data_IF_826892823610
#
_entry.id   IF_826892823610
#
_cell.length_a   1.000
_cell.length_b   1.000
_cell.length_c   1.000
_cell.angle_alpha   90.00
_cell.angle_beta   90.00
_cell.angle_gamma   90.00
#
_symmetry.space_group_name_H-M   'P 1'
#
loop_
_entity.id
_entity.type
_entity.pdbx_description
1 polymer ?
#
# COMPACT_ATOMS: atom_id res chain seq x y z
N UNK A 1 -35.85 -30.87 -1.61
CA UNK A 1 -34.71 -30.10 -2.52
C UNK A 1 -36.06 -28.62 -1.89
N UNK A 2 -37.28 -28.50 -2.08
CA UNK A 2 -38.22 -27.40 -2.12
C UNK A 2 -37.39 -26.26 -0.58
N UNK A 3 -37.33 -26.87 0.33
CA UNK A 3 -37.01 -26.37 1.73
C UNK A 3 -35.35 -25.77 1.83
N UNK A 4 -34.82 -26.38 1.08
CA UNK A 4 -33.13 -25.86 0.97
C UNK A 4 -32.98 -24.83 -0.38
N UNK A 5 -34.10 -24.19 -1.07
CA UNK A 5 -34.04 -23.47 -2.20
C UNK A 5 -34.64 -22.10 -1.11
N UNK A 6 -35.91 -22.48 -0.65
CA UNK A 6 -36.59 -21.34 0.18
C UNK A 6 -35.73 -20.46 1.09
N UNK A 7 -35.14 -21.87 1.82
CA UNK A 7 -33.78 -21.02 3.28
C UNK A 7 -32.98 -20.49 2.25
N UNK A 8 -32.44 -19.92 1.01
CA UNK A 8 -31.29 -19.86 0.22
C UNK A 8 -31.88 -18.88 -0.31
N UNK A 9 -32.94 -18.45 -0.51
CA UNK A 9 -34.10 -17.49 -1.00
C UNK A 9 -34.19 -16.41 -0.21
N UNK A 10 -34.60 -16.74 1.41
CA UNK A 10 -34.75 -15.83 2.05
C UNK A 10 -33.77 -15.21 3.03
N UNK A 11 -32.47 -16.09 2.97
CA UNK A 11 -31.45 -15.51 3.52
C UNK A 11 -30.69 -14.10 2.39
N UNK A 12 -30.83 -14.72 0.70
CA UNK A 12 -30.63 -13.53 0.02
C UNK A 12 -31.14 -12.02 0.37
N UNK A 13 -32.60 -12.89 0.59
CA UNK A 13 -33.82 -11.48 0.55
C UNK A 13 -33.51 -10.61 2.18
N UNK A 14 -32.68 -11.24 3.04
CA UNK A 14 -32.00 -10.62 4.52
C UNK A 14 -31.09 -9.84 4.12
N UNK A 15 -29.97 -10.57 3.04
CA UNK A 15 -28.89 -9.55 3.48
C UNK A 15 -29.26 -8.31 2.36
N UNK A 16 -29.53 -8.43 0.92
CA UNK A 16 -30.47 -7.46 0.51
C UNK A 16 -31.03 -6.15 0.97
N UNK A 17 -31.85 -6.75 2.08
CA UNK A 17 -32.58 -5.91 3.15
C UNK A 17 -31.53 -4.90 4.06
N UNK A 18 -30.73 -5.62 4.10
CA UNK A 18 -29.43 -5.45 5.45
C UNK A 18 -28.56 -4.57 4.51
N UNK A 19 -28.10 -4.78 3.20
CA UNK A 19 -27.55 -3.85 2.36
C UNK A 19 -28.35 -2.42 1.92
N UNK A 20 -29.73 -2.78 2.22
CA UNK A 20 -30.56 -1.28 1.40
C UNK A 20 -31.03 -0.44 3.10
N UNK A 21 -30.77 -1.08 4.33
CA UNK A 21 -30.76 -0.52 5.39
C UNK A 21 -29.53 0.39 5.84
N UNK A 22 -28.83 -0.44 5.69
CA UNK A 22 -27.12 0.32 5.89
C UNK A 22 -26.70 1.39 4.91
N UNK A 23 -27.58 1.33 3.64
CA UNK A 23 -27.55 2.70 2.84
C UNK A 23 -28.13 3.27 2.79
N UNK A 24 -29.54 3.06 3.22
CA UNK A 24 -30.54 4.48 3.84
C UNK A 24 -30.43 4.89 5.31
N UNK A 25 -29.52 4.21 6.00
CA UNK A 25 -28.52 5.02 6.82
C UNK A 25 -27.69 5.77 6.51
N UNK A 26 -26.68 5.03 6.13
CA UNK A 26 -25.59 5.95 5.59
C UNK A 26 -25.94 7.16 4.36
N UNK A 27 -26.75 7.32 4.05
CA UNK A 27 -27.48 8.47 3.30
C UNK A 27 -28.44 9.45 4.36
N UNK A 28 -29.04 9.05 5.27
CA UNK A 28 -29.84 9.97 6.50
C UNK A 28 -28.41 10.58 7.17
N UNK A 29 -27.45 10.45 7.70
CA UNK A 29 -26.57 11.04 8.28
C UNK A 29 -25.73 12.01 7.42
N UNK A 30 -25.37 11.64 5.69
CA UNK A 30 -24.85 12.26 4.58
C UNK A 30 -25.86 13.73 4.60
N UNK A 31 -27.18 13.84 5.24
CA UNK A 31 -28.36 15.16 4.60
C UNK A 31 -28.10 15.94 6.09
N UNK A 32 -27.57 15.06 7.59
CA UNK A 32 -27.11 16.31 9.09
C UNK A 32 -25.96 16.70 8.80
N UNK A 33 -24.68 17.08 8.04
CA UNK A 33 -23.90 17.50 7.82
C UNK A 33 -24.03 18.83 7.05
N UNK A 34 -24.79 19.94 7.98
CA UNK A 34 -24.56 21.15 7.47
C UNK A 34 -22.82 21.59 7.36
N UNK A 35 -22.10 22.26 6.04
CA UNK A 35 -21.06 22.61 6.01
C UNK A 35 -21.08 24.22 6.90
N UNK A 36 -20.01 24.18 7.89
CA UNK A 36 -19.21 24.82 9.10
C UNK A 36 -18.47 25.19 7.88
N UNK A 37 -18.93 26.30 7.49
CA UNK A 37 -17.96 27.53 6.73
C UNK A 37 -17.88 28.52 7.50
N UNK A 38 -16.45 28.36 8.41
CA UNK A 38 -16.36 30.21 9.22
C UNK A 38 -14.45 29.50 9.17
N UNK A 39 -13.68 29.56 8.00
CA UNK A 39 -12.60 29.35 8.52
C UNK A 39 -12.33 30.88 8.78
N UNK A 40 -11.59 31.29 9.96
CA UNK A 40 -11.14 32.64 9.65
C UNK A 40 -9.77 32.62 9.09
N UNK A 41 -9.45 33.32 8.52
CA UNK A 41 -7.85 33.93 7.13
C UNK A 41 -6.98 33.80 8.42
N UNK A 42 -6.27 33.51 9.40
CA UNK A 42 -4.60 33.35 9.93
C UNK A 42 -4.52 32.17 10.48
N UNK A 43 -4.50 30.91 10.00
CA UNK A 43 -3.79 29.96 10.47
C UNK A 43 -2.16 29.78 9.61
N UNK A 44 -1.39 29.18 10.50
CA UNK A 44 -0.16 28.90 10.55
C UNK A 44 -0.14 27.93 9.01
N UNK A 45 0.48 28.15 8.47
CA UNK A 45 0.58 26.75 7.18
C UNK A 45 1.35 25.82 7.73
N UNK A 46 2.34 25.86 9.13
CA UNK A 46 2.59 24.82 9.42
C UNK A 46 2.45 24.05 10.73
N UNK A 47 1.84 23.13 10.91
CA UNK A 47 1.93 22.85 12.37
C UNK A 47 2.81 22.61 13.60
N UNK A 48 2.53 23.13 14.70
CA UNK A 48 3.38 22.98 15.47
C UNK A 48 3.60 21.54 16.12
N UNK A 49 5.06 21.20 16.77
CA UNK A 49 5.19 20.10 16.96
C UNK A 49 4.66 19.06 17.88
N UNK A 50 3.89 20.18 19.07
CA UNK A 50 3.13 19.53 19.80
C UNK A 50 1.57 19.30 19.36
N UNK A 51 1.10 19.73 18.29
CA UNK A 51 0.07 19.55 17.89
C UNK A 51 -0.12 18.33 16.70
N UNK A 52 1.65 18.30 16.00
CA UNK A 52 2.11 16.83 15.62
C UNK A 52 1.27 16.08 16.48
N UNK A 53 2.44 15.78 17.88
CA UNK A 53 2.32 15.03 18.61
C UNK A 53 0.65 14.72 19.13
N UNK A 54 0.04 15.49 19.01
CA UNK A 54 -1.41 15.68 19.52
C UNK A 54 -1.98 14.44 18.57
N UNK A 55 -1.87 14.54 16.90
CA UNK A 55 -2.69 13.88 16.21
C UNK A 55 -1.73 12.74 16.27
N UNK A 56 -1.01 12.38 16.76
CA UNK A 56 0.22 11.02 16.62
C UNK A 56 -0.46 10.43 17.99
N UNK A 57 -1.40 10.91 18.18
CA UNK A 57 -1.42 10.02 19.46
C UNK A 57 -2.85 9.10 19.24
N UNK A 58 -3.02 8.45 19.40
CA UNK A 58 -4.39 7.46 19.02
C UNK A 58 -5.25 7.68 20.51
N UNK A 59 -6.38 7.75 19.56
CA UNK A 59 -7.96 8.12 20.62
C UNK A 59 -9.12 7.79 19.75
N UNK A 60 -9.78 6.57 20.05
CA UNK A 60 -10.86 6.34 19.18
C UNK A 60 -11.75 6.78 20.36
N UNK A 61 -12.83 8.23 20.35
CA UNK A 61 -13.81 8.41 21.32
C UNK A 61 -14.76 8.00 21.58
N UNK A 62 -14.86 6.42 21.12
CA UNK A 62 -15.89 5.32 20.65
C UNK A 62 -15.30 4.75 21.89
N UNK A 63 -14.15 4.45 21.96
CA UNK A 63 -13.57 3.14 22.89
C UNK A 63 -13.14 4.26 23.94
N UNK A 64 -12.75 5.48 23.99
CA UNK A 64 -12.40 6.16 25.58
C UNK A 64 -13.77 6.55 26.25
N UNK A 65 -14.51 7.24 25.74
CA UNK A 65 -15.76 7.39 26.42
C UNK A 65 -16.62 6.69 27.09
N UNK A 66 -16.59 5.47 27.30
CA UNK A 66 -17.24 4.28 27.64
C UNK A 66 -15.78 3.34 28.34
N UNK A 67 -16.72 2.47 29.36
CA UNK A 67 -16.53 1.27 30.26
C UNK A 67 -15.35 0.83 29.26
N UNK A 68 -14.17 0.43 29.50
CA UNK A 68 -12.81 -0.03 28.84
C UNK A 68 -12.71 -1.48 29.15
N UNK A 69 -13.76 -2.24 29.60
CA UNK A 69 -14.40 -3.69 29.57
C UNK A 69 -13.37 -4.21 28.35
N UNK A 70 -12.39 -5.44 29.03
CA UNK A 70 -12.15 -5.68 27.41
C UNK A 70 -13.37 -6.78 26.39
N UNK A 71 -14.32 -6.83 27.27
CA UNK A 71 -15.71 -7.30 26.63
C UNK A 71 -16.14 -6.15 25.23
N UNK A 72 -16.25 -4.92 25.49
CA UNK A 72 -16.60 -3.65 25.35
C UNK A 72 -15.34 -3.53 23.81
N UNK A 73 -14.12 -3.70 24.17
CA UNK A 73 -13.16 -3.38 23.17
C UNK A 73 -13.07 -4.83 22.02
N UNK A 74 -13.70 -5.58 22.08
CA UNK A 74 -13.72 -6.86 21.45
C UNK A 74 -15.27 -6.75 20.72
N UNK A 75 -16.22 -6.45 21.07
CA UNK A 75 -17.40 -5.27 20.39
C UNK A 75 -16.48 -4.72 19.32
N UNK A 76 -16.15 -3.74 19.26
CA UNK A 76 -15.69 -2.20 18.79
C UNK A 76 -14.80 -3.20 17.84
N UNK A 77 -14.10 -4.30 17.20
CA UNK A 77 -12.92 -4.57 17.06
C UNK A 77 -14.02 -5.85 15.77
N UNK A 78 -15.09 -6.24 16.76
CA UNK A 78 -15.73 -7.36 15.63
C UNK A 78 -16.48 -6.29 14.62
N UNK A 79 -17.23 -5.52 15.18
CA UNK A 79 -18.20 -4.36 14.62
C UNK A 79 -17.55 -3.77 13.07
N UNK A 80 -15.77 -3.54 14.00
CA UNK A 80 -15.13 -3.06 12.45
C UNK A 80 -14.68 -4.41 11.33
N UNK A 81 -14.40 -5.27 12.10
CA UNK A 81 -14.15 -6.42 11.10
C UNK A 81 -15.29 -6.67 9.83
N UNK A 82 -16.40 -6.50 11.07
CA UNK A 82 -17.67 -6.93 10.02
C UNK A 82 -18.41 -5.95 8.95
N UNK A 83 -17.59 -4.51 9.17
CA UNK A 83 -18.13 -3.54 8.52
C UNK A 83 -16.53 -3.67 7.43
N UNK A 84 -15.84 -3.76 7.67
CA UNK A 84 -14.53 -4.24 6.70
C UNK A 84 -15.26 -5.52 5.52
N UNK A 85 -15.84 -6.52 6.31
CA UNK A 85 -16.29 -7.57 5.26
C UNK A 85 -17.55 -7.47 4.26
N UNK A 86 -18.14 -6.37 4.70
CA UNK A 86 -19.41 -5.66 3.80
C UNK A 86 -18.85 -4.96 2.66
N UNK A 87 -17.84 -4.28 3.06
CA UNK A 87 -17.08 -3.38 2.16
C UNK A 87 -16.52 -3.84 1.16
N UNK A 88 -15.48 -4.84 1.60
CA UNK A 88 -14.93 -6.04 0.71
C UNK A 88 -15.49 -6.89 0.22
N UNK A 89 -16.71 -7.43 0.15
CA UNK A 89 -17.65 -8.62 -0.32
C UNK A 89 -18.45 -7.59 -1.31
N UNK A 90 -18.85 -6.21 -0.89
CA UNK A 90 -19.52 -5.68 -2.20
C UNK A 90 -19.28 -5.47 -3.65
N UNK A 91 -20.01 -6.07 -4.78
CA UNK A 91 -20.04 -6.43 -5.88
C UNK A 91 -19.12 -5.27 -6.21
N UNK A 92 -18.33 -5.14 -6.96
CA UNK A 92 -17.54 -4.22 -7.40
C UNK A 92 -17.26 -4.19 -9.03
N UNK A 93 -16.95 -3.25 -9.85
CA UNK A 93 -16.82 -3.35 -11.28
C UNK A 93 -15.65 -2.68 -12.01
N UNK A 94 -15.33 -1.36 -11.55
CA UNK A 94 -14.66 -0.61 -12.02
C UNK A 94 -15.10 1.02 -11.02
N UNK A 95 -13.62 1.88 -10.76
CA UNK A 95 -14.07 3.05 -10.47
C UNK A 95 -15.24 3.73 -10.43
N UNK A 96 -16.18 4.30 -9.82
CA UNK A 96 -16.89 5.22 -10.30
C UNK A 96 -16.67 6.96 -9.77
N UNK A 97 -16.87 7.42 -10.54
CA UNK A 97 -17.48 9.32 -10.19
C UNK A 97 -15.78 9.57 -10.46
N UNK A 98 -14.61 9.13 -11.07
CA UNK A 98 -13.36 8.94 -11.14
C UNK A 98 -13.39 9.08 -12.90
N UNK A 99 -12.18 10.12 -13.23
CA UNK A 99 -11.56 10.00 -14.20
C UNK A 99 -11.00 7.88 -15.19
N UNK A 100 -11.50 8.30 -16.02
CA UNK A 100 -11.31 7.19 -16.60
C UNK A 100 -10.83 6.58 -17.79
N UNK A 101 -9.71 6.49 -18.11
CA UNK A 101 -9.17 6.53 -19.98
C UNK A 101 -9.41 5.56 -20.40
N UNK A 102 -10.11 4.63 -20.95
CA UNK A 102 -10.27 3.27 -21.98
C UNK A 102 -9.65 3.61 -23.05
N UNK A 103 -9.56 3.00 -23.80
CA UNK A 103 -8.76 2.76 -25.13
C UNK A 103 -9.94 1.41 -25.85
N UNK A 104 -10.48 1.69 -26.72
CA UNK A 104 -11.30 0.40 -27.50
C UNK A 104 -10.04 -0.14 -28.21
N UNK A 105 -10.99 -1.69 -28.65
CA UNK A 105 -10.06 -2.63 -28.98
C UNK A 105 -9.61 -2.21 -30.57
N UNK A 106 -10.80 -1.36 -31.03
CA UNK A 106 -10.56 -1.09 -32.86
C UNK A 106 -9.27 0.50 -32.76
N UNK A 107 -9.42 0.98 -31.31
CA UNK A 107 -8.18 1.94 -31.22
C UNK A 107 -6.67 1.69 -31.33
N UNK A 108 -6.52 0.32 -30.82
CA UNK A 108 -5.14 -0.46 -30.94
C UNK A 108 -4.06 0.24 -31.83
N UNK A 109 -4.40 0.84 -32.63
CA UNK A 109 -4.00 1.32 -34.25
C UNK A 109 -3.99 3.43 -33.75
N UNK A 110 -4.53 3.54 -32.79
CA UNK A 110 -4.40 5.35 -32.39
C UNK A 110 -3.65 5.51 -32.05
N UNK A 111 -2.51 6.09 -33.59
CA UNK A 111 -1.42 6.81 -33.43
C UNK A 111 -1.09 7.97 -32.49
N UNK A 112 -2.47 8.43 -31.65
CA UNK A 112 -2.39 9.72 -30.92
C UNK A 112 -2.66 9.53 -29.64
N UNK A 113 -2.77 8.27 -29.01
CA UNK A 113 -2.76 8.02 -28.05
C UNK A 113 -1.69 8.28 -27.16
N UNK A 114 -1.61 9.23 -26.26
CA UNK A 114 -0.71 9.51 -25.22
C UNK A 114 -0.61 8.59 -24.08
N UNK A 115 0.76 8.25 -23.63
CA UNK A 115 0.92 7.54 -22.39
C UNK A 115 0.94 8.37 -21.32
N UNK A 116 0.58 7.90 -20.19
CA UNK A 116 1.40 8.55 -19.21
C UNK A 116 2.46 8.68 -19.12
N UNK A 117 3.69 9.64 -18.06
CA UNK A 117 4.86 9.61 -18.34
C UNK A 117 4.74 8.48 -17.06
N UNK A 118 5.00 6.75 -17.91
CA UNK A 118 5.04 5.93 -16.60
C UNK A 118 5.82 4.89 -17.02
N UNK A 119 6.46 4.05 -16.10
CA UNK A 119 6.86 2.68 -16.14
C UNK A 119 6.57 1.39 -15.14
N UNK A 120 6.56 0.00 -15.57
CA UNK A 120 6.55 -0.95 -14.94
C UNK A 120 7.74 -1.14 -14.09
N UNK A 121 8.17 -1.43 -12.85
CA UNK A 121 9.44 -1.83 -12.85
C UNK A 121 9.23 -3.11 -11.64
N UNK A 122 10.78 -3.80 -11.43
CA UNK A 122 10.82 -4.97 -10.61
C UNK A 122 12.36 -4.97 -10.56
N UNK A 123 12.31 -5.24 -9.11
CA UNK A 123 13.67 -5.81 -8.77
C UNK A 123 13.67 -6.99 -8.92
N UNK A 124 14.44 -7.84 -9.45
CA UNK A 124 14.65 -9.28 -10.18
C UNK A 124 15.99 -10.25 -10.21
N UNK A 125 16.03 -10.88 -9.61
CA UNK A 125 17.73 -11.93 -10.40
C UNK A 125 17.40 -12.61 -11.16
N UNK A 126 18.40 -13.32 -12.10
CA UNK A 126 18.46 -13.96 -13.09
C UNK A 126 17.82 -15.05 -12.97
N UNK A 127 18.06 -15.67 -11.76
CA UNK A 127 17.49 -17.13 -10.91
C UNK A 127 15.97 -17.09 -10.90
N UNK A 128 15.16 -15.56 -10.93
CA UNK A 128 13.88 -15.41 -10.87
C UNK A 128 13.26 -15.47 -12.14
N UNK A 129 13.74 -15.75 -13.13
CA UNK A 129 13.47 -15.38 -14.72
C UNK A 129 11.80 -15.83 -14.55
N UNK A 130 11.66 -17.58 -14.54
CA UNK A 130 11.02 -18.22 -15.50
C UNK A 130 9.49 -18.24 -13.78
N UNK A 131 9.61 -17.34 -13.05
CA UNK A 131 8.82 -16.91 -11.64
C UNK A 131 8.33 -15.50 -12.51
N UNK A 132 9.53 -14.64 -13.02
CA UNK A 132 9.08 -13.52 -13.44
C UNK A 132 8.06 -13.63 -14.86
N UNK A 133 8.45 -14.55 -15.37
CA UNK A 133 7.49 -14.54 -16.76
C UNK A 133 6.30 -14.42 -16.71
N UNK A 134 5.92 -15.73 -15.64
CA UNK A 134 4.53 -16.16 -15.95
C UNK A 134 4.15 -14.90 -14.66
N UNK A 135 4.61 -14.16 -13.96
CA UNK A 135 3.67 -12.94 -13.74
C UNK A 135 3.57 -11.21 -14.85
N UNK A 136 4.29 -11.51 -15.61
CA UNK A 136 4.57 -10.69 -16.91
C UNK A 136 3.77 -10.95 -17.80
N UNK A 137 3.52 -12.38 -18.09
CA UNK A 137 2.30 -12.93 -18.86
C UNK A 137 1.20 -12.55 -18.25
N UNK A 138 0.38 -13.08 -16.98
CA UNK A 138 -0.63 -12.48 -16.51
C UNK A 138 -0.65 -10.65 -16.40
N UNK A 139 -0.19 -9.55 -16.32
CA UNK A 139 -0.15 -8.55 -16.25
C UNK A 139 -0.53 -8.04 -17.87
N UNK A 140 0.45 -8.83 -18.63
CA UNK A 140 0.02 -8.40 -20.06
C UNK A 140 -1.19 -9.09 -20.85
N UNK A 141 -1.69 -10.19 -20.18
CA UNK A 141 -3.09 -10.22 -20.48
C UNK A 141 -4.17 -9.53 -20.12
N UNK A 142 -4.02 -9.00 -18.51
CA UNK A 142 -5.11 -8.75 -18.04
C UNK A 142 -4.91 -7.22 -18.16
N UNK A 143 -4.07 -6.32 -18.82
CA UNK A 143 -3.98 -4.88 -18.95
C UNK A 143 -2.94 -4.24 -19.70
N UNK A 144 -1.56 -4.65 -19.82
CA UNK A 144 -0.38 -3.77 -21.00
C UNK A 144 -0.36 -4.59 -22.16
N UNK A 145 -1.10 -5.48 -22.54
CA UNK A 145 -1.61 -5.85 -23.99
C UNK A 145 -2.09 -4.10 -24.70
N UNK A 146 -2.99 -3.76 -24.13
CA UNK A 146 -3.70 -2.41 -24.62
C UNK A 146 -2.87 -1.47 -24.84
N UNK A 147 -2.03 -0.89 -23.10
CA UNK A 147 -1.03 0.14 -23.52
C UNK A 147 0.19 0.22 -23.60
N UNK A 148 0.72 -0.87 -23.44
CA UNK A 148 2.22 -0.87 -24.51
C UNK A 148 3.05 -0.22 -23.34
N UNK A 149 2.67 0.26 -21.98
CA UNK A 149 3.83 1.02 -20.77
C UNK A 149 5.12 -0.17 -21.16
N UNK A 150 6.06 0.64 -21.01
CA UNK A 150 7.57 0.57 -20.70
C UNK A 150 7.73 -0.88 -19.40
N UNK A 151 8.82 -1.69 -19.13
CA UNK A 151 9.14 -2.40 -18.14
C UNK A 151 10.63 -1.83 -18.15
N UNK A 152 11.04 -1.90 -16.96
CA UNK A 152 12.24 -1.19 -15.98
C UNK A 152 12.56 -2.51 -15.06
N UNK A 153 13.18 -3.35 -15.52
CA UNK A 153 13.96 -4.35 -14.59
C UNK A 153 15.34 -3.87 -13.97
N UNK A 154 15.40 -4.04 -13.11
CA UNK A 154 16.43 -3.51 -11.85
C UNK A 154 17.06 -5.03 -11.57
N UNK A 155 18.19 -5.03 -11.22
CA UNK A 155 18.88 -6.04 -10.56
C UNK A 155 20.66 -5.50 -9.95
N UNK A 156 20.95 -6.51 -9.07
CA UNK A 156 22.78 -6.00 -8.61
C UNK A 156 23.75 -6.43 -9.46
N UNK A 157 22.65 -7.08 -10.54
CA UNK A 157 24.43 -8.14 -11.44
C UNK A 157 23.56 -7.85 -12.94
N UNK A 158 24.61 -7.58 -13.97
CA UNK A 158 24.11 -7.53 -14.98
C UNK A 158 23.30 -8.85 -15.38
N UNK A 159 21.78 -8.42 -16.53
CA UNK A 159 21.20 -9.44 -16.27
C UNK A 159 21.75 -10.38 -17.84
N UNK A 160 21.35 -11.91 -17.38
CA UNK A 160 21.96 -12.78 -18.46
C UNK A 160 21.22 -12.47 -20.66
N UNK A 161 21.82 -12.71 -21.22
CA UNK A 161 21.26 -13.12 -22.33
C UNK A 161 20.03 -13.96 -22.57
N UNK A 162 20.15 -14.85 -21.78
CA UNK A 162 18.58 -15.89 -21.60
C UNK A 162 17.66 -14.89 -21.12
N UNK A 163 17.90 -14.26 -20.03
CA UNK A 163 16.84 -13.28 -19.17
C UNK A 163 16.38 -12.18 -20.48
N UNK A 164 16.86 -11.50 -21.07
CA UNK A 164 16.78 -10.34 -22.36
C UNK A 164 16.15 -11.15 -23.13
N UNK A 165 16.19 -11.88 -23.90
CA UNK A 165 16.09 -12.87 -25.14
C UNK A 165 14.24 -13.90 -24.15
N UNK A 166 14.21 -13.67 -23.27
CA UNK A 166 12.67 -14.84 -22.87
C UNK A 166 11.59 -13.49 -22.71
N UNK A 167 12.29 -12.29 -21.76
CA UNK A 167 11.27 -11.11 -21.30
C UNK A 167 10.96 -10.29 -22.84
N UNK A 168 11.91 -10.35 -23.62
CA UNK A 168 11.36 -9.80 -24.89
C UNK A 168 10.45 -10.28 -25.75
N UNK A 169 10.17 -11.33 -25.87
CA UNK A 169 9.47 -12.63 -26.63
C UNK A 169 7.54 -11.85 -25.55
N UNK A 170 7.89 -11.51 -24.50
CA UNK A 170 6.13 -11.61 -23.73
C UNK A 170 6.12 -9.76 -23.49
N UNK A 171 6.99 -9.16 -22.80
CA UNK A 171 6.77 -7.93 -23.18
C UNK A 171 6.19 -7.21 -24.18
N UNK A 172 5.22 -6.51 -24.50
CA UNK A 172 4.31 -5.20 -25.12
C UNK A 172 5.29 -4.29 -24.91
N UNK A 173 5.51 -3.91 -24.44
CA UNK A 173 5.89 -2.56 -24.20
C UNK A 173 7.51 -2.67 -24.68
N UNK A 174 7.98 -1.11 -24.55
CA UNK A 174 9.92 -0.74 -24.44
C UNK A 174 10.63 -1.50 -23.00
N UNK A 175 11.76 -2.28 -23.76
CA UNK A 175 12.32 -3.01 -22.34
C UNK A 175 13.35 -1.76 -22.00
N UNK A 176 13.69 -1.65 -20.41
CA UNK A 176 15.01 -1.11 -20.06
C UNK A 176 15.49 -2.30 -19.09
N UNK A 177 16.55 -2.09 -19.15
CA UNK A 177 17.27 -2.80 -17.89
C UNK A 177 18.95 -1.94 -17.32
N UNK A 178 18.53 -2.15 -15.92
CA UNK A 178 19.70 -1.71 -14.62
C UNK A 178 19.76 -2.27 -14.02
N UNK A 179 21.50 -2.27 -14.06
CA UNK A 179 22.18 -2.89 -13.29
C UNK A 179 22.69 -1.23 -11.77
N UNK A 180 22.15 -2.08 -10.69
CA UNK A 180 22.04 -1.11 -9.48
C UNK A 180 23.66 -0.67 -9.24
N UNK A 181 23.66 0.81 -8.95
CA UNK A 181 25.11 0.89 -8.68
C UNK A 181 25.51 0.50 -7.04
N UNK A 182 26.36 -0.01 -7.14
CA UNK A 182 27.15 -0.42 -5.83
C UNK A 182 26.71 0.35 -4.44
N UNK A 183 27.02 1.76 -4.38
CA UNK A 183 26.62 2.96 -3.59
C UNK A 183 25.24 2.95 -3.19
N UNK A 184 24.20 2.44 -3.64
CA UNK A 184 22.77 2.14 -3.41
C UNK A 184 22.61 0.78 -2.88
N UNK A 185 22.90 0.22 -3.42
CA UNK A 185 22.93 -1.87 -3.12
C UNK A 185 23.32 -1.62 -1.86
N UNK A 186 24.97 -0.98 -1.78
CA UNK A 186 26.02 -2.19 -0.45
C UNK A 186 25.60 -1.62 0.53
N UNK A 187 25.47 -2.10 2.07
CA UNK A 187 25.74 -1.89 3.28
C UNK A 187 26.53 -0.59 3.27
N UNK A 188 25.91 0.60 3.92
CA UNK A 188 26.80 2.22 3.84
C UNK A 188 28.00 1.49 5.22
N UNK A 189 28.84 1.86 4.72
CA UNK A 189 30.42 1.67 6.04
C UNK A 189 30.36 2.73 7.19
N UNK A 190 29.53 3.04 7.14
CA UNK A 190 29.04 3.75 8.57
C UNK A 190 27.92 2.92 9.74
N UNK A 191 28.39 1.68 9.13
CA UNK A 191 27.22 0.70 10.11
C UNK A 191 28.32 0.38 11.08
N UNK A 192 27.76 0.50 12.44
CA UNK A 192 28.60 -0.03 13.87
C UNK A 192 28.22 -1.55 13.37
N UNK A 193 29.59 -2.67 13.35
CA UNK A 193 29.09 -3.86 13.12
C UNK A 193 28.72 -4.71 14.49
N UNK A 194 29.00 -4.14 15.78
CA UNK A 194 28.87 -4.18 17.54
C UNK A 194 27.31 -4.22 17.89
N UNK A 195 26.52 -3.10 16.98
CA UNK A 195 25.27 -2.76 16.92
C UNK A 195 24.53 -3.76 16.23
N UNK A 196 25.01 -3.80 15.03
CA UNK A 196 24.55 -4.68 13.91
C UNK A 196 24.03 -6.20 14.34
N UNK A 197 25.84 -6.49 15.04
CA UNK A 197 25.14 -7.73 15.20
C UNK A 197 24.51 -8.34 16.46
N UNK A 198 24.08 -7.05 17.65
CA UNK A 198 23.35 -7.04 18.63
C UNK A 198 22.03 -7.00 18.04
N UNK A 199 21.22 -5.94 17.18
CA UNK A 199 20.18 -6.33 16.40
C UNK A 199 20.16 -7.43 15.54
N UNK A 200 20.78 -8.11 15.15
CA UNK A 200 20.72 -9.64 14.32
C UNK A 200 20.59 -10.37 15.06
N UNK A 201 21.49 -10.48 16.34
CA UNK A 201 20.67 -11.50 17.13
C UNK A 201 19.69 -11.43 17.86
N UNK A 202 19.02 -10.24 18.22
CA UNK A 202 17.55 -9.70 18.30
C UNK A 202 16.45 -10.43 17.58
N UNK A 203 16.72 -10.06 16.78
CA UNK A 203 16.06 -10.67 15.31
C UNK A 203 16.17 -12.33 14.90
N UNK A 204 16.87 -12.57 15.39
CA UNK A 204 17.06 -14.27 15.44
C UNK A 204 16.23 -14.88 16.35
N UNK A 205 16.58 -14.23 17.88
CA UNK A 205 15.95 -14.91 18.75
C UNK A 205 13.84 -14.66 18.94
N UNK A 206 13.99 -13.98 18.17
CA UNK A 206 12.80 -13.59 17.83
C UNK A 206 11.76 -13.95 16.29
N UNK A 207 12.89 -14.91 15.96
CA UNK A 207 12.74 -15.79 14.89
C UNK A 207 12.33 -15.20 13.49
N UNK A 208 12.02 -13.81 13.43
CA UNK A 208 12.22 -12.87 12.32
C UNK A 208 13.02 -13.65 10.98
N UNK A 209 12.03 -13.49 10.11
CA UNK A 209 12.40 -14.44 9.04
C UNK A 209 13.43 -13.30 8.12
N UNK A 210 14.46 -13.51 7.33
CA UNK A 210 15.70 -13.11 6.66
C UNK A 210 16.00 -12.38 7.51
N UNK A 211 16.17 -12.62 8.98
CA UNK A 211 17.01 -11.49 10.19
C UNK A 211 18.94 -11.44 9.87
N UNK A 212 18.93 -12.23 8.86
CA UNK A 212 20.72 -12.53 8.85
C UNK A 212 20.81 -12.25 7.18
N UNK A 213 20.15 -11.95 6.50
CA UNK A 213 20.42 -12.04 5.24
C UNK A 213 20.46 -10.30 4.92
N UNK A 214 21.81 -9.91 4.19
CA UNK A 214 22.06 -8.88 3.88
C UNK A 214 21.78 -8.13 3.10
N UNK A 215 21.28 -9.29 1.85
CA UNK A 215 20.39 -8.82 0.33
C UNK A 215 19.20 -8.50 0.86
N UNK A 216 18.77 -9.12 1.72
CA UNK A 216 17.20 -8.45 2.09
C UNK A 216 17.15 -7.12 2.81
N UNK A 217 17.92 -6.84 3.45
CA UNK A 217 18.55 -5.38 3.94
C UNK A 217 18.64 -4.26 3.17
N UNK A 218 19.53 -4.81 2.21
CA UNK A 218 19.98 -3.78 1.31
C UNK A 218 18.50 -3.76 0.18
N UNK A 219 18.12 -4.60 0.05
CA UNK A 219 16.70 -4.78 -0.59
C UNK A 219 15.59 -3.59 -0.07
N UNK A 220 15.51 -3.60 0.96
CA UNK A 220 14.38 -2.78 1.43
C UNK A 220 15.19 -1.17 1.67
N UNK A 221 16.15 -1.30 1.84
CA UNK A 221 17.22 -0.08 1.94
C UNK A 221 16.96 0.28 0.53
N UNK A 222 17.42 -0.02 -0.36
CA UNK A 222 17.06 0.38 -1.68
C UNK A 222 15.67 0.66 -2.09
N UNK A 223 14.63 -0.17 -2.10
CA UNK A 223 13.46 0.81 -1.77
C UNK A 223 13.02 1.36 -1.24
N UNK A 224 13.37 1.69 -0.12
CA UNK A 224 12.62 3.32 0.50
C UNK A 224 13.62 4.26 0.21
N UNK A 225 14.63 4.11 -0.21
CA UNK A 225 15.76 5.40 -0.49
C UNK A 225 16.65 5.71 -1.64
N UNK A 226 16.54 4.80 -2.46
CA UNK A 226 16.85 5.22 -3.54
C UNK A 226 16.43 5.06 -5.19
N UNK A 227 15.46 3.96 -5.75
CA UNK A 227 14.99 3.22 -6.78
C UNK A 227 14.64 4.57 -7.67
N UNK A 228 13.93 5.25 -6.95
CA UNK A 228 13.67 6.44 -7.61
C UNK A 228 14.40 7.50 -8.35
N UNK A 229 15.43 7.27 -7.59
CA UNK A 229 16.72 8.45 -8.03
C UNK A 229 17.74 7.81 -9.12
N UNK A 230 17.24 6.10 -9.69
CA UNK A 230 18.05 5.59 -10.85
C UNK A 230 18.10 6.11 -11.78
N UNK A 231 19.29 6.64 -12.89
CA UNK A 231 18.77 7.43 -13.82
C UNK A 231 18.36 7.16 -14.90
N UNK A 232 18.16 5.75 -15.25
CA UNK A 232 16.98 5.05 -16.03
C UNK A 232 15.57 5.89 -16.01
N UNK A 233 14.72 5.60 -14.11
CA UNK A 233 13.94 6.36 -13.84
C UNK A 233 13.58 7.57 -13.48
N UNK A 234 14.31 8.66 -13.90
CA UNK A 234 14.18 9.59 -13.59
C UNK A 234 13.79 10.53 -14.80
N UNK A 235 13.59 10.03 -15.62
CA UNK A 235 12.58 10.74 -16.58
C UNK A 235 10.93 10.15 -16.71
N UNK A 236 10.48 9.23 -15.60
CA UNK A 236 9.56 8.79 -15.71
C UNK A 236 8.82 9.42 -13.90
N UNK A 237 7.79 9.67 -13.93
CA UNK A 237 6.87 10.30 -13.20
C UNK A 237 6.31 9.14 -12.45
N UNK A 238 5.70 8.28 -12.80
CA UNK A 238 4.89 7.41 -12.47
C UNK A 238 5.34 6.04 -12.32
N UNK A 239 5.49 5.27 -11.31
CA UNK A 239 5.41 3.46 -11.68
C UNK A 239 4.64 2.48 -10.92
N UNK A 240 4.82 1.35 -11.39
CA UNK A 240 3.80 0.40 -10.82
C UNK A 240 4.74 -0.75 -10.56
N UNK A 241 4.81 -1.70 -9.37
CA UNK A 241 5.97 -2.29 -8.67
C UNK A 241 5.39 -3.76 -8.88
N UNK A 242 5.86 -4.69 -9.18
CA UNK A 242 5.40 -5.66 -9.45
C UNK A 242 6.56 -6.88 -8.87
N UNK A 243 6.48 -8.14 -8.73
CA UNK A 243 7.45 -8.96 -8.15
C UNK A 243 7.40 -10.26 -8.65
N UNK A 244 8.65 -11.13 -8.44
CA UNK A 244 8.00 -12.48 -8.98
C UNK A 244 7.30 -13.32 -8.31
N UNK A 245 6.60 -14.30 -9.12
CA UNK A 245 5.75 -15.25 -7.91
C UNK A 245 4.37 -14.52 -7.38
N UNK A 246 3.94 -13.18 -7.67
CA UNK A 246 2.80 -12.27 -8.19
C UNK A 246 1.76 -12.84 -9.08
N UNK A 247 0.57 -12.73 -8.48
CA UNK A 247 -0.47 -13.12 -9.55
C UNK A 247 -1.46 -12.21 -9.41
N UNK A 248 -1.66 -12.22 -10.69
CA UNK A 248 -3.01 -11.02 -11.61
C UNK A 248 -4.17 -11.31 -12.01
N UNK A 249 -5.55 -11.53 -11.17
CA UNK A 249 -6.97 -12.28 -11.39
C UNK A 249 -7.90 -11.52 -12.31
N UNK A 250 -7.77 -10.01 -12.03
CA UNK A 250 -8.74 -9.16 -12.79
C UNK A 250 -8.26 -8.51 -14.10
N UNK A 251 -8.73 -8.30 -15.21
CA UNK A 251 -9.51 -8.00 -16.34
C UNK A 251 -9.61 -6.36 -15.97
N UNK A 252 -8.50 -5.41 -16.19
CA UNK A 252 -8.26 -3.85 -15.88
C UNK A 252 -8.75 -3.00 -17.29
N UNK A 253 -9.89 -2.49 -17.63
CA UNK A 253 -10.55 -1.70 -18.76
C UNK A 253 -9.82 -0.37 -18.80
N UNK A 254 -9.36 0.08 -17.81
CA UNK A 254 -8.96 1.77 -18.29
C UNK A 254 -7.39 1.75 -17.81
N UNK A 255 -6.51 2.70 -18.38
CA UNK A 255 -5.58 3.29 -18.28
C UNK A 255 -5.09 3.50 -16.91
N UNK A 256 -4.44 2.86 -16.10
CA UNK A 256 -3.68 3.13 -14.35
C UNK A 256 -2.98 4.41 -14.20
N UNK A 257 -2.08 4.40 -15.03
CA UNK A 257 -1.23 5.58 -14.87
C UNK A 257 -2.14 6.89 -15.40
N UNK A 258 -3.03 6.97 -16.16
CA UNK A 258 -3.90 7.87 -16.49
C UNK A 258 -5.12 8.05 -15.72
N UNK A 259 -5.24 7.28 -14.55
CA UNK A 259 -6.38 7.24 -13.76
C UNK A 259 -5.56 7.97 -12.25
N UNK A 260 -4.45 7.62 -12.13
CA UNK A 260 -3.84 8.13 -11.20
C UNK A 260 -3.16 10.00 -11.58
N UNK A 261 -2.95 9.96 -12.68
CA UNK A 261 -2.57 12.17 -13.37
C UNK A 261 -3.88 12.31 -12.65
N UNK A 262 -5.00 12.02 -13.75
CA UNK A 262 -6.04 12.46 -14.08
C UNK A 262 -7.17 12.89 -12.51
N UNK A 263 -7.17 11.83 -11.84
CA UNK A 263 -7.53 12.14 -10.54
C UNK A 263 -6.36 12.40 -9.23
N UNK A 264 -5.16 13.19 -9.78
CA UNK A 264 -3.93 13.63 -8.93
C UNK A 264 -4.07 12.64 -7.52
N UNK A 265 -3.84 11.39 -8.23
CA UNK A 265 -3.05 10.20 -7.28
C UNK A 265 -1.84 10.01 -6.93
N UNK A 266 -1.15 10.12 -5.66
CA UNK A 266 0.55 9.34 -5.83
C UNK A 266 0.76 8.51 -5.44
N UNK A 267 0.01 7.70 -4.49
CA UNK A 267 0.10 6.25 -4.40
C UNK A 267 -1.39 4.99 -4.82
N UNK A 268 -1.18 3.95 -4.91
CA UNK A 268 -1.84 3.40 -4.97
C UNK A 268 -1.88 1.78 -4.33
N UNK A 269 -2.70 0.94 -3.96
CA UNK A 269 -2.19 -0.22 -3.21
C UNK A 269 -3.43 -1.00 -3.42
N UNK A 270 -2.97 -2.37 -2.64
CA UNK A 270 -4.01 -3.60 -2.88
C UNK A 270 -4.24 -3.90 -1.73
N UNK A 271 -3.32 -4.64 -1.04
CA UNK A 271 -3.15 -4.75 0.50
C UNK A 271 -2.69 -4.29 1.30
N UNK A 272 -3.44 -3.94 2.66
CA UNK A 272 -2.84 -3.85 4.19
C UNK A 272 -2.20 -4.35 4.79
N UNK A 273 -1.49 -4.68 5.53
CA UNK A 273 -1.21 -5.58 6.69
C UNK A 273 -0.06 -5.06 8.18
N UNK A 274 -0.71 -5.81 8.89
CA UNK A 274 0.77 -5.14 10.07
C UNK A 274 2.04 -5.87 9.92
N UNK A 275 3.45 -5.17 10.29
CA UNK A 275 4.60 -5.86 10.42
C UNK A 275 4.60 -6.59 11.97
N UNK A 276 5.75 -7.19 11.25
CA UNK A 276 6.39 -7.78 12.91
C UNK A 276 7.11 -6.41 13.91
N UNK A 277 6.74 -5.98 14.79
CA UNK A 277 6.59 -5.01 15.59
C UNK A 277 8.39 -4.97 16.09
N UNK A 278 9.43 -6.46 16.11
CA UNK A 278 10.78 -6.41 15.70
C UNK A 278 11.49 -6.19 14.97
N UNK A 279 10.61 -5.66 14.00
CA UNK A 279 11.65 -5.48 12.74
C UNK A 279 11.65 -3.58 12.75
N UNK A 280 10.89 -2.97 13.59
CA UNK A 280 10.87 -1.50 12.89
C UNK A 280 10.23 -0.74 14.49
N UNK A 281 10.88 -1.24 15.96
CA UNK A 281 11.03 -0.29 17.05
C UNK A 281 11.20 0.42 17.12
N UNK A 282 12.47 0.82 16.06
CA UNK A 282 12.80 2.17 16.61
C UNK A 282 12.47 3.41 15.04
N UNK A 283 12.02 2.78 14.57
CA UNK A 283 11.89 3.35 13.30
C UNK A 283 10.66 4.79 13.44
N UNK A 284 9.75 4.67 14.30
CA UNK A 284 8.43 5.79 14.52
C UNK A 284 9.37 6.20 15.58
N UNK A 285 9.59 6.19 16.70
CA UNK A 285 10.88 7.43 17.52
C UNK A 285 11.69 8.10 16.33
N UNK A 286 12.36 7.64 15.85
CA UNK A 286 13.32 8.22 14.73
C UNK A 286 12.58 9.38 14.23
N UNK A 287 11.45 8.92 13.56
CA UNK A 287 10.10 9.82 13.04
C UNK A 287 9.98 10.81 13.52
N UNK A 288 9.93 10.62 14.62
CA UNK A 288 9.34 11.66 15.55
C UNK A 288 10.51 12.77 16.42
N UNK A 289 11.64 11.87 16.38
CA UNK A 289 13.12 13.05 16.33
C UNK A 289 12.77 13.60 14.98
N UNK A 290 12.90 12.90 13.84
CA UNK A 290 12.82 14.17 12.91
C UNK A 290 12.13 15.02 12.65
N UNK A 291 10.77 14.71 13.20
CA UNK A 291 9.37 15.83 13.13
C UNK A 291 9.74 16.88 13.68
N UNK A 292 10.08 17.15 15.16
CA UNK A 292 10.49 18.08 16.06
C UNK A 292 11.16 18.55 15.32
N UNK A 293 12.51 18.68 14.63
CA UNK A 293 13.51 19.78 13.97
C UNK A 293 12.63 20.01 12.70
N UNK A 294 11.89 19.22 12.10
CA UNK A 294 11.16 19.02 11.05
C UNK A 294 9.43 19.23 10.74
N UNK A 295 9.21 20.35 11.50
CA UNK A 295 7.39 20.08 11.94
C UNK A 295 6.79 20.47 10.63
N UNK A 296 6.87 21.46 9.76
CA UNK A 296 6.79 22.37 8.40
C UNK A 296 6.49 20.87 6.98
N UNK A 297 6.67 19.70 7.27
CA UNK A 297 6.64 18.61 6.04
C UNK A 297 5.47 18.06 6.71
N UNK A 298 4.73 18.14 7.96
CA UNK A 298 3.75 17.28 8.43
C UNK A 298 2.33 17.31 7.56
N UNK A 299 1.80 16.89 6.40
CA UNK A 299 0.55 17.08 6.42
C UNK A 299 -0.51 17.05 6.84
N UNK A 300 -1.11 18.81 6.91
CA UNK A 300 -2.34 18.46 7.34
C UNK A 300 -3.12 17.46 7.71
N UNK A 301 -3.68 16.76 6.63
CA UNK A 301 -4.73 15.70 6.38
C UNK A 301 -3.74 14.16 5.78
N UNK A 302 -2.93 13.96 6.54
CA UNK A 302 -2.26 12.80 6.86
C UNK A 302 -2.97 12.25 7.73
N UNK A 303 -3.14 10.30 7.04
CA UNK A 303 -3.42 9.42 7.68
C UNK A 303 -2.92 8.24 9.07
N UNK A 304 -2.80 10.18 9.94
CA UNK A 304 -2.37 9.89 11.56
C UNK A 304 -3.10 8.30 12.06
N UNK A 305 -4.49 8.67 12.12
CA UNK A 305 -5.09 7.55 13.05
C UNK A 305 -4.78 6.00 12.54
N UNK A 306 -4.51 5.79 11.37
CA UNK A 306 -4.15 4.23 10.54
C UNK A 306 -2.55 3.87 11.10
N UNK A 307 -1.93 4.69 11.37
CA UNK A 307 -0.19 4.37 11.72
C UNK A 307 -0.04 4.41 13.22
N UNK A 308 -0.75 5.40 14.05
CA UNK A 308 -1.32 4.75 15.72
C UNK A 308 -2.16 4.19 16.18
N UNK A 309 -2.96 3.32 15.33
CA UNK A 309 -4.19 2.62 15.93
C UNK A 309 -3.51 1.76 17.13
N UNK A 310 -4.24 1.32 17.80
CA UNK A 310 -3.89 0.53 18.70
C UNK A 310 -4.89 -0.76 19.29
N UNK A 311 -6.40 -0.39 18.92
CA UNK A 311 -7.71 -1.30 19.44
C UNK A 311 -7.44 -2.53 19.24
N UNK A 312 -6.83 -2.93 17.60
CA UNK A 312 -7.15 -3.91 17.10
C UNK A 312 -5.85 -4.89 17.69
N UNK A 313 -4.21 -4.48 17.78
CA UNK A 313 -3.56 -4.96 18.00
C UNK A 313 -2.20 -4.17 19.06
N UNK A 314 -3.06 -4.13 20.38
CA UNK A 314 -2.42 -2.80 21.30
C UNK A 314 -0.93 -3.28 21.63
N UNK A 315 -0.57 -4.52 21.53
CA UNK A 315 0.37 -4.87 22.03
C UNK A 315 1.28 -5.10 20.89
N UNK A 316 1.25 -4.74 19.67
CA UNK A 316 2.32 -4.73 18.50
C UNK A 316 2.41 -2.96 18.38
N UNK A 317 1.55 -2.35 18.44
CA UNK A 317 1.76 -1.13 19.00
C UNK A 317 2.52 -0.65 20.03
N UNK A 318 2.58 -1.39 21.06
CA UNK A 318 3.32 -1.28 22.45
C UNK A 318 4.84 -1.85 22.19
N UNK A 319 4.96 -2.88 21.17
CA UNK A 319 6.48 -3.15 21.14
C UNK A 319 6.75 -2.16 20.00
N UNK A 320 6.09 -1.63 19.15
CA UNK A 320 6.73 -0.61 18.12
C UNK A 320 6.91 0.62 18.66
N UNK A 321 6.96 0.68 19.68
CA UNK A 321 6.54 2.46 20.39
C UNK A 321 5.76 3.39 19.50
N UNK A 322 4.91 2.62 19.50
CA UNK A 322 3.57 4.28 19.49
C UNK A 322 2.66 4.12 17.80
N UNK A 323 3.60 2.89 17.06
CA UNK A 323 3.54 2.80 15.94
C UNK A 323 2.48 1.10 15.26
N UNK A 324 1.31 1.51 14.89
CA UNK A 324 0.71 -0.04 14.73
C UNK A 324 1.22 -1.01 13.67
N UNK A 325 2.14 -0.32 13.33
CA UNK A 325 3.03 -0.79 12.21
C UNK A 325 1.90 -1.65 11.10
N UNK A 326 0.84 -0.97 10.68
CA UNK A 326 0.18 -0.95 9.81
C UNK A 326 1.37 -0.61 8.41
N UNK A 327 0.73 -1.14 7.31
CA UNK A 327 1.85 -0.43 6.18
C UNK A 327 0.50 -0.83 4.70
N UNK A 328 0.87 -0.30 3.61
CA UNK A 328 0.82 -0.86 2.31
C UNK A 328 2.03 -1.72 2.02
N UNK A 329 1.22 -3.05 1.31
CA UNK A 329 2.41 -4.09 0.93
C UNK A 329 3.07 -3.83 -0.28
N UNK A 330 4.07 -3.13 -0.11
CA UNK A 330 4.77 -2.70 -1.20
C UNK A 330 4.96 -3.19 -2.30
N UNK A 331 5.33 -5.28 -2.40
CA UNK A 331 5.02 -5.93 -3.32
C UNK A 331 4.32 -5.61 -4.80
N UNK A 332 3.09 -4.71 -4.65
CA UNK A 332 2.40 -4.28 -5.06
C UNK A 332 2.06 -2.60 -4.85
N UNK A 333 2.84 -1.77 -5.84
CA UNK A 333 2.97 -0.39 -5.28
C UNK A 333 2.11 0.35 -6.32
N UNK A 334 1.62 1.67 -7.17
CA UNK A 334 1.42 2.27 -7.91
C UNK A 334 1.56 3.43 -7.60
N UNK A 335 2.81 4.25 -7.75
CA UNK A 335 3.62 5.38 -7.13
C UNK A 335 3.44 6.90 -8.21
N UNK A 336 3.82 7.87 -7.31
CA UNK A 336 4.52 9.40 -8.20
C UNK A 336 5.91 9.32 -7.54
N UNK A 337 6.50 9.02 -8.43
CA UNK A 337 8.08 9.01 -8.09
C UNK A 337 8.84 10.48 -7.64
N UNK A 338 7.68 12.03 -7.83
CA UNK A 338 7.97 13.08 -7.43
C UNK A 338 7.62 13.01 -5.92
N UNK A 339 6.67 12.42 -5.31
CA UNK A 339 6.70 12.33 -3.95
C UNK A 339 8.35 11.71 -3.24
N UNK A 340 8.58 10.93 -3.74
CA UNK A 340 9.88 10.26 -3.07
C UNK A 340 10.88 11.29 -2.99
N UNK A 341 10.75 12.04 -4.52
CA UNK A 341 12.34 12.40 -4.71
C UNK A 341 11.80 14.06 -4.43
N UNK A 342 10.20 14.79 -3.67
CA UNK A 342 10.20 15.53 -2.70
C UNK A 342 11.03 15.97 -1.37
N UNK A 343 11.25 17.50 -1.33
CA UNK A 343 12.13 17.36 -0.15
C UNK A 343 11.56 16.52 1.39
N UNK A 344 10.37 16.76 1.92
CA UNK A 344 10.38 16.23 2.90
C UNK A 344 10.29 14.78 3.17
N UNK A 345 10.18 14.14 2.04
CA UNK A 345 10.51 12.35 2.18
C UNK A 345 12.22 12.37 2.16
N UNK A 346 12.89 13.33 0.91
CA UNK A 346 14.58 13.11 0.62
C UNK A 346 15.15 13.56 2.39
N UNK A 347 15.03 14.47 3.11
CA UNK A 347 15.26 14.83 4.28
C UNK A 347 15.07 13.98 5.10
N UNK A 348 13.99 13.32 5.11
CA UNK A 348 13.48 12.12 6.56
C UNK A 348 14.25 11.34 5.86
N UNK A 349 14.14 10.37 4.93
CA UNK A 349 15.18 9.77 4.04
C UNK A 349 16.65 9.61 4.52
N UNK A 350 17.42 10.79 4.32
CA UNK A 350 19.03 11.23 4.88
C UNK A 350 19.18 11.11 6.15
N UNK A 351 17.84 10.86 7.25
CA UNK A 351 17.85 11.23 8.87
C UNK A 351 17.34 9.55 8.95
N UNK A 352 16.52 9.11 8.43
CA UNK A 352 16.48 7.61 8.54
C UNK A 352 17.91 6.43 8.48
N UNK A 353 18.93 6.50 7.46
CA UNK A 353 19.67 6.67 6.45
C UNK A 353 21.18 6.60 7.80
N UNK A 354 20.91 7.63 8.76
CA UNK A 354 22.03 7.93 9.37
C UNK A 354 21.74 7.21 11.12
N UNK A 355 20.18 7.04 11.02
CA UNK A 355 19.27 6.18 12.47
C UNK A 355 20.12 4.71 12.02
N UNK A 356 20.28 4.26 10.45
CA UNK A 356 21.17 2.87 10.51
C UNK A 356 20.03 1.82 10.37
N UNK A 357 18.92 2.30 11.05
CA UNK A 357 17.65 0.56 11.43
C UNK A 357 17.45 -0.08 10.36
N UNK A 358 17.96 0.17 8.99
CA UNK A 358 17.79 -1.22 7.78
C UNK A 358 18.88 -2.19 8.28
N UNK A 359 19.74 -2.10 9.20
CA UNK A 359 21.03 -3.09 9.74
C UNK A 359 20.84 -3.03 10.65
N UNK A 360 20.32 -2.54 11.88
CA UNK A 360 20.34 -2.63 13.24
C UNK A 360 19.18 -3.10 13.79
N UNK A 361 18.24 -3.01 12.85
CA UNK A 361 16.98 -3.57 12.63
C UNK A 361 16.85 -4.65 11.69
N UNK A 362 15.17 -4.44 11.17
CA UNK A 362 15.18 -5.03 9.46
C UNK A 362 13.82 -3.89 9.35
N UNK A 363 14.11 -3.09 8.96
CA UNK A 363 13.55 -1.74 8.33
C UNK A 363 12.89 -2.19 7.26
N UNK A 364 11.66 -2.15 7.33
CA UNK A 364 10.80 -3.08 5.22
C UNK A 364 10.52 -1.30 5.14
N UNK A 365 11.24 -1.53 3.72
CA UNK A 365 10.25 -0.55 2.50
C UNK A 365 8.74 -0.58 2.51
N UNK A 366 8.03 -1.52 2.75
CA UNK A 366 6.73 -1.48 3.27
C UNK A 366 6.34 -0.42 4.24
N UNK A 367 6.77 -0.15 5.25
CA UNK A 367 6.18 0.39 6.41
C UNK A 367 6.96 1.78 6.49
N UNK A 368 8.04 1.84 5.76
CA UNK A 368 8.97 3.01 5.60
C UNK A 368 8.08 3.74 4.69
N UNK A 369 7.87 3.58 3.38
CA UNK A 369 7.03 4.20 2.48
C UNK A 369 5.65 4.39 3.12
N UNK A 370 4.71 3.84 3.91
CA UNK A 370 3.76 4.00 4.90
C UNK A 370 3.78 5.28 5.53
N UNK A 371 4.74 5.12 6.28
CA UNK A 371 4.95 6.12 7.25
C UNK A 371 5.02 7.34 6.30
N UNK A 372 6.06 7.74 5.63
CA UNK A 372 6.57 8.73 4.91
C UNK A 372 4.99 9.08 4.04
N UNK A 373 4.21 8.34 3.39
CA UNK A 373 3.16 8.60 2.78
C UNK A 373 1.85 9.23 4.13
N UNK A 374 1.93 8.53 5.23
CA UNK A 374 0.72 9.29 6.17
C UNK A 374 1.42 10.02 6.76
N UNK A 375 2.71 10.74 7.08
CA UNK A 375 3.08 11.90 7.63
C UNK A 375 2.89 12.97 6.35
N UNK A 376 3.60 12.78 5.05
CA UNK A 376 3.93 14.05 4.28
C UNK A 376 2.86 13.87 2.66
N UNK A 377 1.77 12.70 2.95
CA UNK A 377 1.26 13.11 1.75
C UNK A 377 -0.23 13.64 2.41
N UNK A 378 -1.20 14.25 1.28
CA UNK A 378 -2.66 14.48 1.76
C UNK A 378 -3.17 12.68 1.36
N UNK A 379 -4.06 12.75 2.31
CA UNK A 379 -4.72 11.00 2.12
C UNK A 379 -5.55 10.65 1.32
N UNK A 380 -6.30 12.16 0.82
CA UNK A 380 -7.65 11.74 -0.24
C UNK A 380 -6.58 11.65 -1.77
N UNK A 381 -5.42 11.81 -1.70
CA UNK A 381 -4.35 10.98 -3.06
C UNK A 381 -3.90 9.73 -2.96
N UNK A 382 -4.00 9.33 -1.90
CA UNK A 382 -4.11 7.52 -1.66
C UNK A 382 -5.45 6.88 -1.90
N UNK A 383 -4.81 5.76 -3.16
CA UNK A 383 -6.07 4.78 -3.43
C UNK A 383 -6.08 3.60 -3.43
N UNK A 384 -7.05 2.78 -2.56
CA UNK A 384 -6.92 1.38 -2.63
C UNK A 384 -7.75 0.96 -4.04
N UNK A 385 -6.91 0.25 -4.78
CA UNK A 385 -7.16 -0.10 -6.63
C UNK A 385 -8.15 -1.52 -5.90
N UNK A 386 -9.13 -1.48 -5.06
CA UNK A 386 -9.85 -2.72 -5.06
C UNK A 386 -10.38 -4.04 -5.92
N UNK A 387 -10.23 -2.54 -7.49
CA UNK A 387 -10.53 -3.85 -8.68
C UNK A 387 -9.60 -4.40 -9.37
N UNK A 388 -8.09 -4.53 -8.66
CA UNK A 388 -6.91 -5.29 -9.39
C UNK A 388 -6.96 -6.35 -8.22
N UNK A 389 -7.19 -7.60 -9.00
CA UNK A 389 -7.62 -8.65 -8.63
C UNK A 389 -6.00 -9.24 -8.04
N UNK A 390 -5.46 -9.58 -7.07
CA UNK A 390 -3.82 -9.27 -6.68
C UNK A 390 -3.40 -10.90 -5.60
N UNK A 391 -2.56 -11.28 -5.50
CA UNK A 391 -1.87 -12.50 -4.94
C UNK A 391 -0.56 -12.23 -5.04
N UNK A 392 -0.32 -12.30 -3.68
CA UNK A 392 1.46 -12.63 -3.53
C UNK A 392 1.23 -13.80 -1.94
N UNK A 393 1.64 -15.01 -1.86
CA UNK A 393 1.42 -15.50 -0.85
C UNK A 393 1.99 -15.10 0.36
N UNK A 394 0.56 -15.30 1.14
CA UNK A 394 -0.22 -16.48 1.09
C UNK A 394 -1.82 -14.87 1.42
N UNK A 395 -1.66 -14.00 1.11
CA UNK A 395 -2.63 -12.72 0.78
C UNK A 395 -3.05 -12.56 -0.71
N UNK A 396 -4.51 -12.66 -0.48
CA UNK A 396 -5.10 -11.91 -1.25
C UNK A 396 -6.04 -10.68 -1.64
N UNK A 397 -5.99 -9.94 -2.78
CA UNK A 397 -7.07 -9.19 -2.94
C UNK A 397 -8.26 -9.58 -4.40
N UNK A 398 -8.95 -10.37 -4.06
CA UNK A 398 -9.81 -10.83 -4.62
C UNK A 398 -11.26 -10.12 -4.95
N UNK A 399 -11.50 -9.19 -5.45
CA UNK A 399 -12.64 -8.58 -5.84
C UNK A 399 -13.70 -9.00 -6.11
N UNK A 400 -14.87 -9.05 -5.78
CA UNK A 400 -15.97 -9.71 -6.28
C UNK A 400 -16.82 -8.82 -7.67
N UNK A 401 -16.35 -9.38 -8.34
CA UNK A 401 -16.30 -8.51 -9.87
C UNK A 401 -16.35 -9.57 -11.38
N UNK A 402 -17.27 -9.84 -12.06
CA UNK A 402 -16.95 -10.36 -12.98
C UNK A 402 -16.03 -10.02 -14.11
N UNK A 403 -14.90 -9.39 -13.86
CA UNK A 403 -13.90 -9.10 -14.38
C UNK A 403 -12.55 -10.25 -14.17
N UNK A 404 -13.05 -11.05 -12.97
CA UNK A 404 -11.94 -11.38 -12.20
C UNK A 404 -11.89 -12.93 -12.18
N UNK A 405 -10.96 -14.13 -12.26
CA UNK A 405 -11.09 -15.34 -12.29
C UNK A 405 -10.00 -16.00 -12.10
N UNK A 406 -9.91 -17.28 -11.39
CA UNK A 406 -9.08 -17.61 -10.36
C UNK A 406 -8.38 -17.56 -9.11
N UNK A 407 -9.24 -16.29 -8.61
CA UNK A 407 -9.04 -16.72 -7.35
C UNK A 407 -10.49 -16.99 -6.20
N UNK A 408 -10.63 -17.04 -4.99
CA UNK A 408 -11.67 -17.09 -4.54
C UNK A 408 -12.38 -15.78 -4.19
N UNK A 409 -13.56 -14.96 -4.66
CA UNK A 409 -14.21 -13.55 -4.22
C UNK A 409 -14.21 -13.63 -2.39
N UNK A 410 -13.41 -12.03 -2.32
CA UNK A 410 -13.41 -11.71 -1.03
C UNK A 410 -12.81 -12.74 0.04
N UNK A 411 -11.68 -13.64 -0.70
CA UNK A 411 -10.65 -14.61 0.03
C UNK A 411 -9.37 -13.18 0.59
N UNK A 412 -9.13 -12.82 1.82
CA UNK A 412 -8.07 -12.13 2.13
C UNK A 412 -6.69 -13.09 2.15
N UNK A 413 -6.86 -13.97 3.52
CA UNK A 413 -5.84 -14.43 3.62
C UNK A 413 -6.74 -16.37 4.36
N UNK A 414 -5.41 -17.19 4.20
CA UNK A 414 -5.84 -18.08 5.39
C UNK A 414 -6.12 -17.74 6.80
N UNK A 415 -6.88 -18.36 7.50
CA UNK A 415 -7.33 -17.96 8.74
C UNK A 415 -6.64 -17.93 9.49
N UNK A 416 -5.45 -19.09 9.79
CA UNK A 416 -4.33 -18.63 10.64
C UNK A 416 -2.86 -17.31 10.54
N UNK A 417 -3.25 -16.52 9.53
CA UNK A 417 -3.04 -15.35 9.35
C UNK A 417 -3.95 -14.25 8.76
N UNK A 418 -4.76 -14.11 9.38
CA UNK A 418 -5.99 -13.60 8.82
C UNK A 418 -6.21 -12.13 9.91
N UNK A 419 -5.82 -12.20 11.20
CA UNK A 419 -5.53 -11.16 11.64
C UNK A 419 -4.20 -9.84 11.05
N UNK A 420 -3.87 -10.41 10.24
CA UNK A 420 -2.56 -9.51 9.91
C UNK A 420 -3.59 -8.39 8.81
N UNK A 421 -4.06 -8.50 8.79
CA UNK A 421 -5.26 -7.59 7.92
C UNK A 421 -5.11 -6.06 8.62
N UNK A 422 -4.53 -5.37 8.06
CA UNK A 422 -4.48 -3.98 8.58
C UNK A 422 -5.49 -2.71 8.08
N UNK A 423 -6.09 -3.49 6.57
CA UNK A 423 -6.94 -2.25 5.53
C UNK A 423 -8.29 -2.30 6.35
N UNK A 424 -8.70 -2.89 7.65
CA UNK A 424 -9.84 -2.70 8.34
C UNK A 424 -9.36 -1.14 9.12
N UNK A 425 -8.49 -1.44 9.37
CA UNK A 425 -8.50 -0.18 10.28
C UNK A 425 -8.00 1.45 9.30
N UNK A 426 -7.64 1.00 7.65
CA UNK A 426 -7.52 2.28 6.68
C UNK A 426 -8.96 2.03 6.07
N UNK A 427 -10.09 1.61 6.18
CA UNK A 427 -11.15 1.76 5.76
C UNK A 427 -12.21 2.44 6.89
N UNK A 428 -11.66 2.23 8.04
CA UNK A 428 -12.49 2.81 9.61
C UNK A 428 -11.79 4.42 9.89
N UNK A 429 -10.39 4.59 9.60
CA UNK A 429 -10.10 5.86 10.13
C UNK A 429 -9.55 6.60 9.02
N UNK A 430 -9.37 6.58 7.92
CA UNK A 430 -8.96 6.91 6.78
C UNK A 430 -9.65 7.51 5.33
N UNK A 431 -10.56 6.53 5.08
CA UNK A 431 -11.93 6.71 4.11
C UNK A 431 -12.49 7.48 4.24
N UNK A 432 -13.30 8.26 3.35
CA UNK A 432 -14.49 8.92 3.69
C UNK A 432 -15.48 8.16 3.01
N UNK A 433 -16.92 8.48 3.15
CA UNK A 433 -17.92 7.74 2.71
C UNK A 433 -17.78 7.74 1.15
N UNK A 434 -17.41 8.86 0.40
CA UNK A 434 -17.67 8.95 -0.87
C UNK A 434 -16.35 7.90 -1.60
N UNK A 435 -15.51 8.06 -0.86
CA UNK A 435 -14.50 7.24 -1.19
C UNK A 435 -14.58 5.27 -1.45
N UNK A 436 -15.66 5.09 0.30
CA UNK A 436 -16.28 3.78 0.00
C UNK A 436 -17.15 3.50 -0.90
N UNK A 437 -17.95 4.08 -1.98
CA UNK A 437 -18.43 4.62 -3.09
C UNK A 437 -18.22 4.69 -4.10
N UNK A 438 -16.70 5.08 -4.42
CA UNK A 438 -16.18 5.03 -5.45
C UNK A 438 -16.25 3.52 -6.57
N UNK A 439 -16.47 2.88 -5.89
CA UNK A 439 -16.81 1.24 -6.85
C UNK A 439 -18.54 0.71 -6.82
#
# INVERSE_FOLDING_TARGET
>A
MSNFISNAISNKNNEKLKEEEIKKELLRESENQKPILNIKKNESKTLSYNKILELLTFKDEEYYNDDTSSEYHNEIVDDQMDFYKLVYNARIDEPRNMKLTKISENDNQNKNYQLANATLITLVRNSELDQILETIKQIESTWNHKYHYPYTFMNEEEFSKEFKEKVSKICSGKINYAKIPNEMWSKPKNIDPILEKQGLDRLVENNIQYATMESYHNMCRFNSAYFYNLDILKNYKYYWRFEPGTNYYCNIDYDIFKFMQDNNKIYGFTISLYDNPYTVETLFPKTLEFLKENPQYVNKNGAFKWITEDLQNPEITKLANGYSTCHFWSNFEIGDMDFYRGEAYSKWMEFLEEAGGFYYERWGDAPVHSLGLALFADKSKIHWFRDIGYFHSPYFNCPNSDKCSGCQTAEFAPPDVFDQNCLSNWIKYEMTKEQLFQY
#
